data_IF_390598202681
#
_entry.id   IF_390598202681
#
_cell.length_a   1.000
_cell.length_b   1.000
_cell.length_c   1.000
_cell.angle_alpha   90.00
_cell.angle_beta   90.00
_cell.angle_gamma   90.00
#
_symmetry.space_group_name_H-M   'P 1'
#
loop_
_entity.id
_entity.type
_entity.pdbx_description
1 polymer ?
#
# COMPACT_ATOMS: atom_id res chain seq x y z
N UNK A 1 20.05 7.77 15.37
CA UNK A 1 20.29 7.93 13.82
C UNK A 1 18.58 7.51 12.84
N UNK A 2 17.88 8.65 13.19
CA UNK A 2 16.45 7.97 12.70
C UNK A 2 15.47 9.06 11.75
N UNK A 3 15.30 10.19 12.08
CA UNK A 3 14.67 11.24 11.38
C UNK A 3 15.11 12.26 10.46
N UNK A 4 16.56 11.97 10.54
CA UNK A 4 17.04 12.33 9.40
C UNK A 4 17.44 11.53 7.86
N UNK A 5 17.51 10.14 8.20
CA UNK A 5 16.94 9.31 7.22
C UNK A 5 15.94 9.48 6.52
N UNK A 6 14.87 9.30 7.54
CA UNK A 6 13.46 9.52 7.22
C UNK A 6 12.86 10.74 6.43
N UNK A 7 13.29 11.91 6.67
CA UNK A 7 13.28 13.26 5.63
C UNK A 7 13.78 12.65 4.69
N UNK A 8 15.07 12.32 3.99
CA UNK A 8 15.37 12.00 3.21
C UNK A 8 15.21 10.86 2.16
N UNK A 9 14.48 9.76 2.85
CA UNK A 9 13.90 8.79 2.16
C UNK A 9 12.86 9.62 1.59
N UNK A 10 12.28 10.12 2.57
CA UNK A 10 10.39 10.76 2.06
C UNK A 10 11.05 11.68 1.06
N UNK A 11 11.74 12.83 1.17
CA UNK A 11 12.31 13.42 -0.22
C UNK A 11 12.63 12.54 -1.30
N UNK A 12 13.61 11.91 -1.05
CA UNK A 12 13.65 10.90 -2.85
C UNK A 12 11.93 10.09 -3.14
N UNK A 13 11.41 9.68 -2.24
CA UNK A 13 9.94 8.96 -2.36
C UNK A 13 9.11 9.99 -2.90
N UNK A 14 9.14 10.96 -2.70
CA UNK A 14 8.23 12.43 -3.17
C UNK A 14 8.48 12.59 -4.67
N UNK A 15 10.33 12.63 -4.64
CA UNK A 15 10.38 12.78 -6.17
C UNK A 15 10.28 12.15 -6.99
N UNK A 16 10.33 10.73 -6.53
CA UNK A 16 9.89 9.58 -7.52
C UNK A 16 8.55 9.38 -7.88
N UNK A 17 7.57 9.97 -6.91
CA UNK A 17 6.28 9.75 -7.31
C UNK A 17 5.70 11.11 -8.20
N UNK A 18 6.43 11.67 -7.67
CA UNK A 18 6.31 13.26 -9.05
C UNK A 18 6.61 12.75 -10.64
N UNK A 19 8.09 12.49 -10.70
CA UNK A 19 8.42 11.97 -12.02
C UNK A 19 7.90 10.97 -12.50
N UNK A 20 6.89 9.86 -11.58
CA UNK A 20 6.51 8.68 -11.93
C UNK A 20 4.98 9.30 -12.53
N UNK A 21 4.62 10.55 -12.04
CA UNK A 21 2.90 11.04 -12.48
C UNK A 21 2.01 10.48 -11.85
N UNK A 22 1.98 9.16 -10.81
CA UNK A 22 1.28 8.69 -10.10
C UNK A 22 0.83 9.65 -9.09
N UNK A 23 1.03 11.05 -8.65
CA UNK A 23 0.33 11.74 -8.05
C UNK A 23 -1.68 12.98 -8.36
N UNK A 24 -1.72 12.11 -10.22
CA UNK A 24 -2.60 12.89 -10.57
C UNK A 24 -3.42 12.19 -10.46
N UNK A 25 -4.91 13.13 -10.21
CA UNK A 25 -5.99 12.77 -9.91
C UNK A 25 -7.03 11.54 -10.85
N UNK A 26 -6.25 12.15 -12.10
CA UNK A 26 -7.17 11.62 -13.29
C UNK A 26 -6.30 9.82 -13.50
N UNK A 27 -4.97 9.82 -12.82
CA UNK A 27 -4.72 8.49 -13.04
C UNK A 27 -5.31 7.73 -12.03
N UNK A 28 -5.42 8.40 -10.46
CA UNK A 28 -6.42 7.55 -9.68
C UNK A 28 -7.74 6.98 -10.21
N UNK A 29 -8.58 7.70 -10.47
CA UNK A 29 -9.80 7.25 -11.23
C UNK A 29 -9.65 6.70 -12.30
N UNK A 30 -8.77 6.48 -12.96
CA UNK A 30 -8.23 5.74 -14.37
C UNK A 30 -7.95 4.29 -13.96
N UNK A 31 -7.75 3.98 -13.01
CA UNK A 31 -7.38 3.03 -12.50
C UNK A 31 -8.51 2.54 -11.57
N UNK A 32 -9.17 3.14 -10.92
CA UNK A 32 -10.83 2.59 -10.10
C UNK A 32 -12.13 2.70 -11.46
N UNK A 33 -11.72 3.11 -12.27
CA UNK A 33 -12.88 2.93 -13.91
C UNK A 33 -12.18 2.05 -14.63
N UNK A 34 -11.45 1.40 -13.96
CA UNK A 34 -10.81 0.21 -15.04
C UNK A 34 -10.21 1.01 -16.50
N UNK A 35 -9.91 2.03 -16.24
CA UNK A 35 -9.61 2.34 -17.71
C UNK A 35 -8.24 2.96 -18.18
N UNK A 36 -7.13 2.97 -16.77
CA UNK A 36 -5.55 3.66 -17.03
C UNK A 36 -5.17 2.91 -15.82
N UNK A 37 -4.72 1.39 -16.08
CA UNK A 37 -3.78 0.29 -15.55
C UNK A 37 -2.41 1.20 -15.18
N UNK A 38 -1.93 1.72 -15.10
CA UNK A 38 -0.76 3.01 -14.78
C UNK A 38 -0.13 2.76 -13.29
N UNK A 39 -1.10 3.20 -12.55
CA UNK A 39 -1.00 3.12 -11.65
C UNK A 39 -1.03 1.98 -10.88
N UNK A 40 -1.59 0.67 -11.10
CA UNK A 40 -1.65 -0.95 -10.42
C UNK A 40 -0.51 -1.28 -11.25
N UNK A 41 0.32 -0.88 -12.31
CA UNK A 41 1.76 -1.59 -12.91
C UNK A 41 2.63 -0.78 -12.14
N UNK A 42 2.57 0.12 -11.70
CA UNK A 42 3.89 1.16 -10.75
C UNK A 42 3.66 0.43 -9.28
N UNK A 43 2.70 0.35 -8.86
CA UNK A 43 2.10 -0.10 -7.93
C UNK A 43 3.21 -1.56 -7.19
N UNK A 44 2.22 -2.60 -8.56
CA UNK A 44 2.82 -4.01 -8.29
C UNK A 44 4.26 -3.90 -8.45
N UNK A 45 5.38 -3.36 -9.58
CA UNK A 45 6.19 -3.17 -10.15
C UNK A 45 7.34 -3.26 -8.36
N UNK A 46 6.70 -1.96 -7.97
CA UNK A 46 7.07 -1.02 -6.26
C UNK A 46 7.25 -2.92 -5.29
N UNK A 47 5.91 -3.41 -5.32
CA UNK A 47 6.09 -4.56 -4.94
C UNK A 47 6.87 -5.47 -5.03
N UNK A 48 6.76 -6.25 -5.75
CA UNK A 48 7.96 -6.72 -6.71
C UNK A 48 9.43 -6.51 -6.29
N UNK A 49 9.74 -5.72 -6.53
CA UNK A 49 11.44 -5.64 -5.92
C UNK A 49 11.53 -5.33 -4.79
N UNK A 50 10.33 -4.36 -4.38
CA UNK A 50 10.54 -4.29 -2.71
C UNK A 50 10.82 -5.91 -1.99
N UNK A 51 9.54 -6.75 -2.60
CA UNK A 51 9.28 -8.51 -2.07
C UNK A 51 11.00 -9.27 -2.15
N UNK A 52 11.45 -8.69 -3.22
CA UNK A 52 13.17 -9.39 -3.67
C UNK A 52 13.95 -9.08 -2.80
N UNK A 53 14.15 -7.37 -2.07
CA UNK A 53 15.13 -6.23 -1.64
C UNK A 53 14.96 -7.02 -0.31
N UNK A 54 13.56 -7.11 0.36
CA UNK A 54 13.68 -7.23 1.77
C UNK A 54 13.95 -8.67 2.00
N UNK A 55 13.95 -9.70 1.07
CA UNK A 55 14.02 -10.92 1.46
C UNK A 55 15.44 -11.50 1.07
N UNK A 56 15.78 -10.82 0.25
CA UNK A 56 17.34 -10.63 -0.05
C UNK A 56 18.61 -10.33 0.96
N UNK A 57 17.88 -9.26 1.55
CA UNK A 57 18.48 -9.04 2.90
C UNK A 57 17.92 -9.66 4.20
N UNK A 58 16.79 -10.30 4.09
CA UNK A 58 16.47 -10.77 5.34
C UNK A 58 17.34 -12.02 5.27
N UNK A 59 17.61 -12.84 3.99
CA UNK A 59 18.68 -13.98 4.08
C UNK A 59 20.22 -13.33 4.29
N UNK A 60 20.51 -12.34 3.76
CA UNK A 60 21.94 -11.76 4.38
C UNK A 60 21.91 -11.56 6.13
N UNK A 61 20.72 -11.65 6.75
CA UNK A 61 20.69 -11.40 8.24
C UNK A 61 20.86 -9.71 8.48
N UNK A 62 20.61 -8.96 7.85
CA UNK A 62 20.52 -7.40 7.68
C UNK A 62 19.60 -6.86 8.04
N UNK A 63 18.06 -7.54 8.14
CA UNK A 63 16.89 -7.28 8.67
C UNK A 63 15.95 -8.26 9.58
N UNK A 64 15.23 -7.87 10.04
CA UNK A 64 14.07 -8.85 10.34
C UNK A 64 12.86 -8.59 10.16
N UNK A 65 11.78 -9.73 9.86
CA UNK A 65 10.81 -9.00 9.56
C UNK A 65 9.43 -9.27 10.97
N UNK A 66 9.07 -8.44 10.73
CA UNK A 66 7.93 -7.43 12.00
C UNK A 66 6.75 -7.74 10.99
N UNK A 67 5.96 -8.71 10.72
CA UNK A 67 5.12 -9.17 10.20
C UNK A 67 3.69 -8.77 11.25
N UNK A 68 2.26 -7.72 10.40
CA UNK A 68 1.61 -7.29 11.33
C UNK A 68 0.27 -8.34 11.57
N UNK A 69 -0.30 -9.01 12.52
CA UNK A 69 -1.04 -9.95 12.36
C UNK A 69 -2.25 -9.70 11.63
N UNK A 70 -2.67 -11.21 11.25
CA UNK A 70 -3.91 -11.02 9.72
C UNK A 70 -5.02 -11.33 11.02
N UNK A 71 -5.87 -10.29 10.91
CA UNK A 71 -7.15 -10.23 11.46
C UNK A 71 -8.09 -9.89 10.42
N UNK A 72 -8.82 -10.89 10.19
CA UNK A 72 -9.88 -10.77 8.70
C UNK A 72 -11.09 -9.62 9.03
N UNK A 73 -11.50 -9.17 10.36
CA UNK A 73 -12.45 -8.10 10.46
C UNK A 73 -11.53 -7.09 10.09
N UNK A 74 -10.42 -7.01 10.89
CA UNK A 74 -9.88 -5.37 10.48
C UNK A 74 -9.43 -5.50 8.92
N UNK A 75 -9.06 -6.51 8.38
CA UNK A 75 -8.54 -6.51 6.78
C UNK A 75 -9.81 -6.00 5.91
N UNK A 76 -10.89 -6.57 6.20
CA UNK A 76 -11.97 -6.53 5.67
C UNK A 76 -13.05 -5.17 5.59
N UNK A 77 -13.12 -4.40 7.06
CA UNK A 77 -13.58 -3.54 7.17
C UNK A 77 -12.68 -2.46 7.13
N UNK A 78 -11.58 -2.18 7.61
CA UNK A 78 -10.49 -1.42 7.33
C UNK A 78 -10.48 -1.14 5.74
N UNK A 79 -10.23 -2.38 5.45
CA UNK A 79 -10.06 -2.26 3.73
C UNK A 79 -11.47 -1.36 2.69
N UNK A 80 -12.40 -2.47 3.46
CA UNK A 80 -13.14 -1.53 2.53
C UNK A 80 -13.69 -0.24 2.78
N UNK A 81 -13.84 0.63 4.22
CA UNK A 81 -13.73 1.62 4.54
C UNK A 81 -12.61 2.74 3.79
N UNK A 82 -11.29 2.04 3.74
CA UNK A 82 -10.06 2.79 2.81
C UNK A 82 -10.74 2.88 1.31
N UNK A 83 -11.03 1.87 0.66
CA UNK A 83 -11.91 1.78 -0.37
C UNK A 83 -12.22 3.00 -0.67
N UNK A 84 -13.12 3.10 -0.16
CA UNK A 84 -14.44 3.80 -0.21
C UNK A 84 -13.70 5.20 0.10
N UNK A 85 -13.11 5.41 1.31
CA UNK A 85 -12.35 6.72 0.86
C UNK A 85 -11.41 7.58 -0.23
N UNK A 86 -10.84 6.16 -0.69
CA UNK A 86 -9.95 5.97 -1.97
C UNK A 86 -11.00 6.75 -3.34
N UNK A 87 -11.65 6.17 -3.28
CA UNK A 87 -13.04 6.17 -4.41
C UNK A 87 -13.56 8.26 -4.20
N UNK A 88 -13.62 8.09 -3.16
CA UNK A 88 -14.70 9.39 -2.87
C UNK A 88 -13.44 10.61 -2.78
N UNK A 89 -12.17 10.62 -2.62
CA UNK A 89 -11.36 11.63 -2.54
C UNK A 89 -10.55 11.53 -3.85
N UNK A 90 -10.52 10.16 -4.24
CA UNK A 90 -9.66 10.24 -5.73
C UNK A 90 -8.08 10.43 -5.56
N UNK A 91 -7.73 10.69 -4.12
CA UNK A 91 -6.15 10.42 -3.55
C UNK A 91 -6.28 9.06 -2.81
N UNK A 92 -5.29 8.37 -2.72
CA UNK A 92 -4.35 7.73 -1.81
C UNK A 92 -3.66 8.27 -0.62
N UNK A 93 -3.25 7.97 0.44
CA UNK A 93 -2.57 8.54 1.33
C UNK A 93 -1.53 9.44 1.14
N UNK A 94 -0.93 8.67 0.54
CA UNK A 94 0.78 9.20 -0.27
C UNK A 94 0.80 9.85 -1.12
N UNK A 95 -0.22 9.86 -2.04
CA UNK A 95 -0.66 10.45 -3.34
C UNK A 95 -1.33 12.11 -2.68
N UNK A 96 -1.99 11.79 -1.93
CA UNK A 96 -3.00 13.21 -0.80
C UNK A 96 -1.88 14.00 -0.71
N UNK A 97 -0.72 13.87 -0.08
CA UNK A 97 0.41 14.60 0.32
C UNK A 97 1.44 14.79 -0.61
N UNK A 98 1.19 14.45 -1.37
CA UNK A 98 2.16 14.76 -3.42
C UNK A 98 1.93 15.82 -3.77
N UNK A 99 0.28 15.51 -3.97
CA UNK A 99 -1.03 16.47 -4.60
C UNK A 99 -0.83 18.08 -3.90
N UNK A 100 -1.02 17.82 -2.87
CA UNK A 100 -0.47 19.18 -1.63
C UNK A 100 0.67 19.67 -2.25
N UNK A 101 1.89 19.27 -2.32
CA UNK A 101 3.10 19.46 -2.49
C UNK A 101 3.21 20.31 -4.02
N UNK A 102 2.70 19.50 -4.81
CA UNK A 102 2.70 20.32 -6.37
C UNK A 102 1.29 20.98 -6.15
N UNK A 103 0.77 21.89 -5.35
CA UNK A 103 0.11 23.31 -5.24
C UNK A 103 -1.18 23.30 -5.34
N UNK A 104 -1.73 21.71 -4.98
CA UNK A 104 -3.09 21.15 -5.21
C UNK A 104 -4.00 21.31 -4.26
N UNK A 105 -4.65 22.14 -3.58
CA UNK A 105 -5.55 22.36 -2.38
C UNK A 105 -6.88 20.66 -2.13
N UNK A 106 -6.85 20.54 -3.55
CA UNK A 106 -7.65 19.44 -2.98
C UNK A 106 -7.34 18.18 -2.24
N UNK A 107 -6.04 17.96 -2.28
CA UNK A 107 -5.52 17.12 -1.70
C UNK A 107 -5.20 17.22 0.32
N UNK A 108 -5.45 18.87 0.67
CA UNK A 108 -5.40 19.06 1.85
C UNK A 108 -6.47 18.32 2.86
N UNK A 109 -7.86 18.22 1.59
CA UNK A 109 -9.09 18.22 2.86
C UNK A 109 -8.91 16.68 3.04
N UNK A 110 -8.28 15.71 1.92
CA UNK A 110 -7.90 14.49 2.00
C UNK A 110 -7.05 13.86 3.41
N UNK A 111 -6.03 14.89 3.48
CA UNK A 111 -4.77 14.87 4.43
C UNK A 111 -5.66 15.30 6.06
N UNK A 112 -5.74 16.20 5.91
CA UNK A 112 -7.35 16.29 7.13
C UNK A 112 -7.80 15.63 8.12
N UNK A 113 -8.84 14.80 6.88
CA UNK A 113 -9.48 13.84 6.72
C UNK A 113 -8.96 12.35 7.47
N UNK A 114 -7.93 12.39 6.85
CA UNK A 114 -7.09 10.96 7.04
C UNK A 114 -6.67 11.10 8.62
N UNK A 115 -6.26 12.54 9.05
CA UNK A 115 -5.39 12.72 10.28
C UNK A 115 -6.78 12.36 11.21
N UNK A 116 -7.94 13.02 11.27
CA UNK A 116 -9.31 13.18 11.84
C UNK A 116 -9.63 11.35 12.07
N UNK A 117 -9.63 11.01 11.08
CA UNK A 117 -9.85 9.51 10.87
C UNK A 117 -9.40 8.58 12.02
N UNK A 118 -7.54 8.93 11.89
CA UNK A 118 -6.76 8.24 12.56
C UNK A 118 -6.68 8.30 13.86
N UNK A 119 -7.28 10.14 14.14
CA UNK A 119 -7.17 9.96 15.73
C UNK A 119 -8.42 9.72 16.08
N UNK A 120 -9.85 9.69 15.78
CA UNK A 120 -11.02 9.02 16.29
C UNK A 120 -10.99 7.37 16.43
N UNK A 121 -9.99 6.54 14.99
CA UNK A 121 -9.52 5.34 15.73
C UNK A 121 -8.61 4.94 16.41
N UNK A 122 -7.78 6.30 16.57
CA UNK A 122 -6.93 5.70 18.25
C UNK A 122 -7.81 5.53 19.57
N UNK A 123 -9.08 6.55 19.49
CA UNK A 123 -9.69 6.66 21.01
C UNK A 123 -10.56 5.39 20.49
N UNK A 124 -11.06 4.94 19.44
CA UNK A 124 -11.84 3.64 19.33
C UNK A 124 -10.95 2.79 19.33
N UNK A 125 -9.60 2.58 19.11
CA UNK A 125 -8.91 1.10 19.63
C UNK A 125 -9.04 0.30 20.90
N UNK A 126 -9.25 0.84 21.79
CA UNK A 126 -9.10 -0.03 22.98
C UNK A 126 -10.78 -0.83 23.16
N UNK A 127 -11.38 0.04 22.42
CA UNK A 127 -13.20 -0.61 22.22
C UNK A 127 -12.93 -1.86 21.05
N UNK A 128 -11.82 -1.44 19.74
CA UNK A 128 -12.16 -2.33 18.65
C UNK A 128 -11.29 -3.67 18.87
N UNK A 129 -10.00 -3.38 19.65
CA UNK A 129 -9.53 -4.14 20.11
C UNK A 129 -10.60 -5.61 20.87
N UNK A 130 -11.61 -5.75 21.25
CA UNK A 130 -12.14 -6.65 21.79
C UNK A 130 -13.18 -7.14 20.98
N UNK A 131 -13.90 -6.55 20.00
CA UNK A 131 -14.34 -6.72 18.81
C UNK A 131 -13.89 -6.84 17.56
N UNK A 132 -14.05 -5.56 16.42
CA UNK A 132 -13.27 -6.33 14.92
C UNK A 132 -12.27 -6.79 15.06
N UNK A 133 -11.19 -6.25 15.54
CA UNK A 133 -9.66 -6.47 15.85
C UNK A 133 -10.11 -7.93 16.42
N UNK A 134 -10.43 -8.58 16.91
CA UNK A 134 -10.72 -9.78 17.36
C UNK A 134 -11.30 -11.13 16.20
N UNK A 135 -12.10 -10.52 15.33
CA UNK A 135 -12.71 -11.01 14.44
C UNK A 135 -11.67 -11.88 13.29
N UNK A 136 -11.76 -13.39 13.55
CA UNK A 136 -10.92 -14.22 12.78
C UNK A 136 -9.27 -13.45 13.09
N UNK A 137 -8.52 -13.58 13.84
CA UNK A 137 -7.29 -13.37 14.12
C UNK A 137 -6.45 -14.81 14.12
N UNK A 138 -5.75 -14.61 12.74
CA UNK A 138 -4.63 -15.78 12.66
C UNK A 138 -2.98 -15.75 12.85
N UNK A 139 -2.99 -14.66 13.80
CA UNK A 139 -1.65 -14.35 13.81
C UNK A 139 -0.95 -13.63 12.99
N UNK A 140 0.78 -14.06 13.58
CA UNK A 140 1.45 -13.25 11.92
C UNK A 140 1.35 -14.85 10.88
N UNK A 141 0.38 -14.33 10.20
CA UNK A 141 0.94 -15.58 8.87
C UNK A 141 1.61 -15.10 7.65
N UNK A 142 2.09 -15.26 6.83
CA UNK A 142 3.04 -15.00 5.66
C UNK A 142 2.31 -16.23 5.10
N UNK A 143 2.85 -16.36 3.69
CA UNK A 143 2.58 -16.96 2.30
C UNK A 143 3.54 -17.79 2.14
N UNK A 144 4.62 -17.89 3.16
CA UNK A 144 5.83 -18.90 3.31
C UNK A 144 5.58 -20.00 4.18
N UNK A 145 5.06 -19.27 5.37
CA UNK A 145 4.77 -19.80 7.03
C UNK A 145 3.37 -21.10 6.75
N UNK A 146 2.73 -20.38 6.15
CA UNK A 146 1.41 -21.00 5.81
C UNK A 146 1.16 -22.29 4.68
N UNK A 147 2.17 -22.26 3.95
CA UNK A 147 2.52 -22.97 2.69
C UNK A 147 3.54 -24.18 3.33
N UNK A 148 4.19 -23.82 4.58
CA UNK A 148 5.48 -24.51 4.57
C UNK A 148 6.40 -24.58 3.61
N UNK A 149 6.05 -23.84 2.86
CA UNK A 149 7.89 -23.06 1.38
C UNK A 149 8.44 -22.04 1.85
N UNK A 150 9.29 -22.35 1.35
CA UNK A 150 10.64 -21.43 0.73
C UNK A 150 9.94 -19.93 0.71
N UNK A 151 10.18 -18.93 1.28
CA UNK A 151 9.91 -17.42 0.71
C UNK A 151 10.20 -17.68 -0.68
N UNK A 152 11.10 -17.56 -0.78
CA UNK A 152 11.31 -17.22 -2.13
C UNK A 152 10.17 -17.60 -3.60
N UNK A 153 9.06 -19.06 -3.12
CA UNK A 153 8.21 -19.23 -3.42
C UNK A 153 7.35 -18.09 -3.99
N UNK A 154 6.70 -17.77 -2.95
CA UNK A 154 5.70 -16.84 -3.06
C UNK A 154 5.99 -15.49 -3.72
N UNK A 155 7.52 -15.31 -3.48
CA UNK A 155 7.57 -14.07 -4.61
C UNK A 155 7.92 -14.20 -6.22
N UNK A 156 8.89 -15.36 -6.44
CA UNK A 156 8.70 -15.93 -7.73
C UNK A 156 7.22 -15.70 -8.13
N UNK A 157 6.22 -16.74 -7.47
CA UNK A 157 5.04 -16.02 -7.77
C UNK A 157 4.17 -15.32 -8.19
N UNK A 158 4.05 -14.28 -6.92
CA UNK A 158 3.83 -12.75 -7.13
C UNK A 158 5.13 -12.24 -8.56
N UNK A 159 6.40 -12.24 -8.35
CA UNK A 159 6.64 -12.05 -10.10
C UNK A 159 6.21 -12.09 -10.97
N UNK A 160 5.97 -13.36 -11.13
CA UNK A 160 5.43 -14.18 -12.56
C UNK A 160 4.09 -13.58 -12.67
N UNK A 161 3.35 -13.43 -11.92
CA UNK A 161 1.75 -12.66 -11.75
C UNK A 161 1.70 -11.76 -12.12
N UNK A 162 2.53 -10.79 -11.77
CA UNK A 162 2.67 -9.45 -11.79
C UNK A 162 3.21 -8.92 -13.34
N UNK A 163 3.64 -10.06 -13.89
CA UNK A 163 4.28 -9.84 -15.60
C UNK A 163 2.93 -10.53 -16.30
N UNK A 164 2.55 -11.88 -15.92
CA UNK A 164 1.02 -11.97 -16.74
C UNK A 164 0.25 -11.09 -16.61
N UNK A 165 0.22 -10.34 -15.47
CA UNK A 165 -1.36 -8.95 -15.43
C UNK A 165 -0.89 -7.62 -16.48
N UNK A 166 0.75 -7.97 -16.44
CA UNK A 166 1.15 -6.48 -17.58
C UNK A 166 0.99 -6.86 -18.65
N UNK A 167 1.17 -8.21 -19.05
CA UNK A 167 1.11 -8.49 -20.03
C UNK A 167 -0.49 -8.41 -20.80
N UNK A 168 -1.43 -8.72 -19.72
CA UNK A 168 -2.92 -8.67 -19.90
C UNK A 168 -3.57 -7.36 -20.29
N UNK A 169 -2.55 -6.51 -19.13
CA UNK A 169 -3.27 -4.94 -19.42
C UNK A 169 -2.79 -3.93 -20.81
N UNK A 170 -2.05 -5.04 -21.26
CA UNK A 170 -0.66 -3.82 -22.60
C UNK A 170 -1.93 -4.53 -23.47
N UNK A 171 -2.43 -6.35 -23.90
CA UNK A 171 -3.57 -6.75 -25.01
C UNK A 171 -4.64 -5.75 -24.91
N UNK A 172 -5.13 -5.73 -24.00
CA UNK A 172 -6.55 -5.12 -23.97
C UNK A 172 -5.98 -3.48 -23.96
N UNK A 173 -4.78 -2.41 -24.06
CA UNK A 173 -4.89 -0.94 -24.20
C UNK A 173 -5.08 -0.47 -22.70
N UNK A 174 -4.57 -1.22 -22.03
CA UNK A 174 -5.08 -0.63 -20.48
C UNK A 174 -3.72 -0.08 -19.24
#
# INVERSE_FOLDING_TARGET
MTLAFGLFTGVLFGVLLQRARVLRFDKQLGALLFKDMTIVKFMFSAIVVAAILIHLFLDLGMLSLEVKPTSLGAQLVGGTLFGVGWAMLGYCPGTAWGAFGEGRFDGLWGILGGWFGAALYAEAYPAMKTSVLAWGDYGKLTWGSLLGVNHWIPVIVLAVGAVLLFRFFEKKGL
#
